data_IF_695084864564
#
_entry.id   IF_695084864564
#
_cell.length_a   1.000
_cell.length_b   1.000
_cell.length_c   1.000
_cell.angle_alpha   90.00
_cell.angle_beta   90.00
_cell.angle_gamma   90.00
#
_symmetry.space_group_name_H-M   'P 1'
#
loop_
_entity.id
_entity.type
_entity.pdbx_description
1 polymer ?
#
# COMPACT_ATOMS: atom_id res chain seq x y z
N UNK A 1 25.57 -3.85 6.12
CA UNK A 1 24.94 -5.23 6.57
C UNK A 1 25.34 -6.21 6.36
N UNK A 2 26.27 -7.20 7.22
CA UNK A 2 27.33 -8.01 7.25
C UNK A 2 27.08 -9.42 6.44
N UNK A 3 25.72 -9.83 6.54
CA UNK A 3 25.44 -10.96 6.30
C UNK A 3 24.05 -11.04 6.10
N UNK A 4 22.58 -10.49 4.77
CA UNK A 4 22.22 -11.06 4.65
C UNK A 4 21.54 -12.35 4.48
N UNK A 5 22.36 -13.48 4.83
CA UNK A 5 21.63 -14.75 4.53
C UNK A 5 21.20 -14.80 6.23
N UNK A 6 22.36 -14.80 6.94
CA UNK A 6 22.16 -15.07 8.09
C UNK A 6 21.09 -14.09 9.08
N UNK A 7 20.49 -12.71 8.31
CA UNK A 7 19.47 -12.31 8.78
C UNK A 7 18.16 -13.03 7.89
N UNK A 8 17.86 -13.50 7.10
CA UNK A 8 17.03 -14.82 6.46
C UNK A 8 17.04 -15.85 7.20
N UNK A 9 17.71 -16.34 7.98
CA UNK A 9 17.71 -17.67 8.19
C UNK A 9 17.21 -17.60 10.14
N UNK A 10 17.88 -16.25 10.52
CA UNK A 10 17.02 -15.90 12.08
C UNK A 10 15.78 -15.66 11.87
N UNK A 11 15.34 -14.83 10.58
CA UNK A 11 13.59 -14.97 10.35
C UNK A 11 13.03 -16.07 10.11
N UNK A 12 13.30 -17.08 9.36
CA UNK A 12 13.37 -18.32 8.96
C UNK A 12 12.96 -18.94 10.40
N UNK A 13 14.08 -19.36 10.99
CA UNK A 13 13.71 -19.81 12.50
C UNK A 13 13.05 -19.33 13.24
N UNK A 14 12.96 -18.32 13.76
CA UNK A 14 12.23 -17.26 14.66
C UNK A 14 10.36 -18.01 13.59
N UNK A 15 10.32 -17.64 12.77
CA UNK A 15 8.94 -18.30 12.06
C UNK A 15 8.58 -19.77 12.75
N UNK A 16 9.45 -20.93 12.02
CA UNK A 16 9.60 -21.95 12.43
C UNK A 16 9.29 -22.38 14.39
N UNK A 17 9.67 -21.33 15.46
CA UNK A 17 9.42 -21.26 16.55
C UNK A 17 8.37 -21.61 16.81
N UNK A 18 7.22 -20.72 16.55
CA UNK A 18 5.76 -20.45 16.90
C UNK A 18 4.56 -21.25 16.11
N UNK A 19 3.99 -21.84 16.89
CA UNK A 19 2.99 -22.58 16.61
C UNK A 19 1.91 -21.63 15.58
N UNK A 20 1.28 -22.29 14.45
CA UNK A 20 0.64 -21.04 13.49
C UNK A 20 -0.92 -21.44 14.15
N UNK A 21 -1.49 -20.34 14.40
CA UNK A 21 -2.96 -20.32 15.05
C UNK A 21 -3.91 -19.38 13.79
N UNK A 22 -4.86 -19.76 12.85
CA UNK A 22 -5.30 -18.68 12.25
C UNK A 22 -6.83 -18.22 13.13
N UNK A 23 -7.27 -18.34 14.19
CA UNK A 23 -7.94 -18.36 15.31
C UNK A 23 -7.68 -16.62 15.44
N UNK A 24 -8.75 -15.18 15.46
CA UNK A 24 -8.32 -14.09 15.30
C UNK A 24 -8.04 -13.51 16.81
N UNK A 25 -8.70 -14.47 17.80
CA UNK A 25 -7.91 -13.93 19.24
C UNK A 25 -6.49 -14.73 19.66
N UNK A 26 -6.09 -15.43 18.59
CA UNK A 26 -4.71 -16.11 18.84
C UNK A 26 -3.99 -16.06 17.70
N UNK A 27 -4.57 -15.36 16.73
CA UNK A 27 -2.79 -14.53 15.50
C UNK A 27 -1.70 -13.78 16.42
N UNK A 28 -0.35 -14.79 15.85
CA UNK A 28 0.72 -13.79 16.04
C UNK A 28 0.57 -12.33 15.52
N UNK A 29 0.62 -11.52 15.84
CA UNK A 29 0.74 -10.24 15.22
C UNK A 29 2.38 -9.77 15.32
N UNK A 30 3.11 -10.85 15.67
CA UNK A 30 4.49 -10.17 16.23
C UNK A 30 5.27 -10.90 15.44
N UNK A 31 4.91 -11.90 14.77
CA UNK A 31 5.72 -12.32 13.45
C UNK A 31 5.19 -12.48 11.87
N UNK A 32 5.68 -12.83 10.62
CA UNK A 32 5.35 -12.84 9.61
C UNK A 32 4.50 -13.93 9.16
N UNK A 33 3.81 -13.63 8.55
CA UNK A 33 2.89 -15.12 8.38
C UNK A 33 2.98 -15.11 6.38
N UNK A 34 2.50 -16.33 6.04
CA UNK A 34 2.50 -16.90 4.65
C UNK A 34 1.35 -16.49 4.11
N UNK A 35 0.84 -16.04 3.09
CA UNK A 35 -0.20 -15.62 2.79
C UNK A 35 -1.60 -16.27 2.82
N UNK A 36 -1.73 -18.15 2.84
CA UNK A 36 -2.66 -18.65 2.96
C UNK A 36 -3.28 -18.56 4.54
N UNK A 37 -2.11 -17.86 5.57
CA UNK A 37 -2.45 -17.60 6.94
C UNK A 37 -3.00 -16.27 7.05
N UNK A 38 -2.38 -15.40 6.38
CA UNK A 38 -2.98 -14.24 6.10
C UNK A 38 -4.39 -14.21 5.40
N UNK A 39 -4.75 -14.90 4.33
CA UNK A 39 -6.03 -15.16 4.21
C UNK A 39 -7.49 -15.81 5.05
N UNK A 40 -6.33 -16.47 5.60
CA UNK A 40 -7.60 -17.41 6.77
C UNK A 40 -7.90 -16.32 8.01
N UNK A 41 -7.00 -15.40 8.43
CA UNK A 41 -7.30 -14.66 9.15
C UNK A 41 -8.06 -13.49 8.71
N UNK A 42 -7.95 -12.73 7.51
CA UNK A 42 -8.97 -11.93 6.99
C UNK A 42 -10.70 -12.83 6.93
N UNK A 43 -10.59 -14.14 6.36
CA UNK A 43 -12.00 -14.50 6.83
C UNK A 43 -12.37 -14.87 8.21
N UNK A 44 -11.55 -14.92 9.11
CA UNK A 44 -11.98 -15.28 10.49
C UNK A 44 -12.22 -13.60 10.87
N UNK A 45 -11.41 -12.43 10.49
CA UNK A 45 -12.00 -11.16 11.37
C UNK A 45 -13.17 -11.16 10.85
N UNK A 46 -13.81 -10.78 9.61
CA UNK A 46 -14.78 -10.95 8.95
C UNK A 46 -15.89 -12.14 9.67
N UNK A 47 -15.73 -13.00 9.89
CA UNK A 47 -16.48 -13.90 10.74
C UNK A 47 -16.58 -14.07 12.06
N UNK A 48 -15.91 -12.90 12.55
CA UNK A 48 -15.76 -12.79 13.84
C UNK A 48 -16.54 -11.59 14.54
N UNK A 49 -16.22 -10.34 13.42
CA UNK A 49 -16.80 -9.47 13.87
C UNK A 49 -18.30 -9.13 12.56
N UNK A 50 -19.24 -9.19 11.93
CA UNK A 50 -20.07 -9.27 11.05
C UNK A 50 -20.58 -7.97 11.41
N UNK A 51 -20.59 -7.47 12.19
CA UNK A 51 -21.69 -6.46 12.17
C UNK A 51 -20.77 -5.38 12.33
N UNK A 52 -19.87 -5.19 11.63
CA UNK A 52 -18.85 -4.05 11.45
C UNK A 52 -17.85 -4.18 10.16
N UNK A 53 -17.33 -5.34 10.11
CA UNK A 53 -16.75 -6.47 9.17
C UNK A 53 -17.34 -6.70 7.56
N UNK A 54 -16.50 -6.31 6.69
CA UNK A 54 -17.79 -7.01 5.32
C UNK A 54 -16.38 -7.06 4.16
N UNK A 55 -16.51 -8.61 4.21
CA UNK A 55 -15.62 -8.89 2.88
C UNK A 55 -15.56 -8.77 1.74
N UNK A 56 -14.59 -8.18 0.87
CA UNK A 56 -14.60 -7.76 0.00
C UNK A 56 -13.44 -8.58 -1.09
N UNK A 57 -13.11 -8.70 -2.78
CA UNK A 57 -12.36 -9.12 -3.42
C UNK A 57 -12.05 -8.28 -4.24
N UNK A 58 -11.01 -7.51 -4.40
CA UNK A 58 -10.61 -6.24 -5.44
C UNK A 58 -10.19 -7.50 -6.90
N UNK A 59 -9.77 -8.33 -7.29
CA UNK A 59 -9.99 -9.21 -8.05
C UNK A 59 -8.97 -10.28 -7.65
N UNK A 60 -8.37 -10.88 -9.20
CA UNK A 60 -7.14 -11.88 -9.22
C UNK A 60 -5.98 -11.04 -9.57
N UNK A 61 -4.85 -11.65 -8.75
CA UNK A 61 -3.63 -11.69 -9.26
C UNK A 61 -2.98 -12.43 -10.56
N UNK A 62 -1.79 -12.61 -11.24
CA UNK A 62 -1.60 -12.68 -12.67
C UNK A 62 -1.39 -14.04 -12.35
N UNK A 63 -1.18 -14.85 -11.31
CA UNK A 63 -1.34 -16.11 -10.77
C UNK A 63 -2.50 -16.55 -10.09
N UNK A 64 -3.41 -16.06 -10.50
CA UNK A 64 -5.06 -16.56 -10.30
C UNK A 64 -5.41 -16.73 -8.09
N UNK A 65 -4.05 -15.43 -7.50
CA UNK A 65 -5.19 -15.29 -6.18
C UNK A 65 -5.97 -14.83 -5.73
N UNK A 66 -6.51 -14.47 -4.83
CA UNK A 66 -7.38 -13.98 -4.23
C UNK A 66 -7.09 -12.50 -4.15
N UNK A 67 -7.36 -11.46 -4.54
CA UNK A 67 -6.82 -10.20 -3.70
C UNK A 67 -7.75 -9.78 -2.78
N UNK A 68 -7.69 -10.50 -1.21
CA UNK A 68 -8.69 -10.41 -0.07
C UNK A 68 -8.85 -8.95 0.44
N UNK A 69 -9.53 -8.18 0.59
CA UNK A 69 -9.57 -7.19 1.95
C UNK A 69 -10.88 -7.46 2.68
N UNK A 70 -11.12 -6.67 3.78
CA UNK A 70 -12.64 -5.96 4.37
C UNK A 70 -12.77 -5.04 4.67
N UNK A 71 -13.69 -4.42 4.43
CA UNK A 71 -14.72 -3.10 4.82
C UNK A 71 -14.71 -2.81 6.57
N UNK A 72 -14.35 -2.02 6.65
CA UNK A 72 -14.63 -1.69 8.39
C UNK A 72 -15.97 -0.72 8.15
N UNK A 73 -17.40 -0.74 8.56
CA UNK A 73 -17.99 -0.48 9.00
C UNK A 73 -19.08 0.01 9.92
N UNK A 74 -19.40 0.96 10.70
CA UNK A 74 -20.43 0.90 11.51
C UNK A 74 -22.15 0.98 10.97
N UNK A 75 -22.85 0.33 11.41
CA UNK A 75 -24.47 0.47 10.71
C UNK A 75 -24.69 1.88 11.68
N UNK A 76 -24.55 2.04 12.70
CA UNK A 76 -24.83 3.19 13.42
C UNK A 76 -24.30 4.75 12.61
N UNK A 77 -25.08 4.88 12.04
CA UNK A 77 -25.18 6.50 10.86
C UNK A 77 -24.27 7.47 11.86
N UNK A 78 -23.20 7.69 11.80
CA UNK A 78 -22.01 8.51 12.63
C UNK A 78 -23.23 9.28 12.47
N UNK A 79 -23.46 10.29 14.12
CA UNK A 79 -24.12 11.59 14.30
C UNK A 79 -23.57 12.92 13.88
N UNK A 80 -24.54 13.52 12.90
CA UNK A 80 -23.76 14.63 12.33
C UNK A 80 -23.38 15.66 13.48
N UNK A 81 -21.70 15.70 13.06
CA UNK A 81 -21.00 16.96 13.61
C UNK A 81 -20.68 17.86 12.37
N UNK A 82 -21.24 18.76 12.19
CA UNK A 82 -21.12 20.13 11.50
C UNK A 82 -21.14 20.39 10.28
N UNK A 83 -22.50 19.58 9.84
CA UNK A 83 -22.47 20.10 8.09
C UNK A 83 -22.03 18.86 7.03
N UNK A 84 -20.85 18.12 7.70
CA UNK A 84 -20.07 17.14 6.65
C UNK A 84 -20.92 16.00 6.39
N UNK A 85 -21.68 15.42 5.79
CA UNK A 85 -21.73 13.72 5.62
C UNK A 85 -20.56 12.94 5.55
N UNK A 86 -20.77 12.31 6.40
CA UNK A 86 -20.00 11.26 7.26
C UNK A 86 -20.42 10.04 6.45
N UNK A 87 -19.43 9.95 5.35
CA UNK A 87 -19.41 8.39 4.45
C UNK A 87 -18.83 7.60 5.38
N UNK A 88 -19.11 6.26 6.23
CA UNK A 88 -18.54 5.50 6.77
C UNK A 88 -17.97 4.38 5.74
N UNK A 89 -16.74 4.15 4.78
CA UNK A 89 -15.51 3.46 4.10
C UNK A 89 -14.31 3.42 4.79
N UNK A 90 -14.39 2.72 5.58
CA UNK A 90 -12.65 2.36 5.64
C UNK A 90 -12.04 1.30 5.25
N UNK A 91 -11.60 0.95 3.95
CA UNK A 91 -10.54 0.05 3.80
C UNK A 91 -8.85 0.14 3.71
N UNK A 92 -8.76 -1.16 4.04
CA UNK A 92 -7.49 -1.66 4.12
C UNK A 92 -6.82 -2.75 3.38
N UNK A 93 -5.76 -2.56 3.06
CA UNK A 93 -5.11 -3.48 1.72
C UNK A 93 -3.60 -3.99 2.05
N UNK A 94 -3.14 -5.18 2.02
CA UNK A 94 -1.85 -5.64 1.97
C UNK A 94 -1.22 -6.41 0.96
N UNK A 95 -0.07 -6.32 0.61
CA UNK A 95 0.42 -7.07 -0.02
C UNK A 95 1.99 -7.09 -0.28
N UNK A 96 2.78 -8.17 -0.06
CA UNK A 96 4.37 -7.83 0.04
C UNK A 96 5.16 -9.29 0.16
N UNK A 97 6.02 -9.55 -1.31
CA UNK A 97 7.07 -10.56 -1.03
C UNK A 97 8.22 -10.12 -0.38
N UNK A 98 9.37 -10.84 -0.37
CA UNK A 98 10.64 -11.00 0.94
C UNK A 98 11.33 -10.07 0.36
N UNK A 99 12.11 -10.53 -0.91
CA UNK A 99 13.28 -9.79 -1.60
C UNK A 99 12.82 -9.31 -3.18
N UNK A 100 11.64 -10.22 -3.18
CA UNK A 100 11.33 -9.79 -4.82
C UNK A 100 10.29 -8.46 -4.86
N UNK A 101 10.64 -7.68 -5.74
CA UNK A 101 9.87 -6.31 -5.85
C UNK A 101 8.69 -6.47 -6.71
N UNK A 102 9.26 -7.03 -7.57
CA UNK A 102 7.91 -7.05 -8.98
C UNK A 102 6.91 -7.94 -8.53
N UNK A 103 5.88 -7.84 -9.89
CA UNK A 103 5.10 -8.67 -9.99
C UNK A 103 5.56 -9.77 -10.75
N UNK A 104 4.78 -10.91 -11.15
CA UNK A 104 5.32 -12.20 -11.59
C UNK A 104 4.77 -12.69 -12.85
N UNK A 105 3.83 -11.24 -14.04
CA UNK A 105 3.68 -11.31 -15.07
C UNK A 105 4.49 -11.70 -15.97
N UNK A 106 4.42 -12.06 -17.11
CA UNK A 106 5.45 -12.37 -18.24
C UNK A 106 5.29 -10.90 -19.23
N UNK A 107 6.82 -10.82 -19.26
CA UNK A 107 7.24 -9.60 -19.98
C UNK A 107 7.72 -9.88 -21.49
N UNK A 108 7.84 -9.16 -22.47
CA UNK A 108 8.47 -8.62 -23.96
C UNK A 108 10.02 -9.95 -23.82
N UNK A 109 10.50 -10.05 -22.48
CA UNK A 109 11.29 -10.63 -22.31
C UNK A 109 11.77 -12.17 -21.84
N UNK A 110 11.59 -13.08 -22.42
CA UNK A 110 11.44 -14.10 -21.68
C UNK A 110 12.08 -14.66 -20.40
N UNK A 111 13.53 -14.10 -20.13
CA UNK A 111 13.59 -14.48 -18.64
C UNK A 111 13.75 -13.21 -17.84
N UNK A 112 12.30 -12.33 -18.01
CA UNK A 112 12.41 -11.31 -16.83
C UNK A 112 10.93 -11.08 -17.04
N UNK A 113 10.57 -11.34 -15.37
CA UNK A 113 9.24 -11.48 -14.95
C UNK A 113 8.76 -10.16 -14.26
N UNK A 114 7.68 -9.64 -14.11
CA UNK A 114 6.90 -8.73 -13.43
C UNK A 114 7.62 -6.81 -13.80
N UNK A 115 6.93 -6.32 -13.78
CA UNK A 115 6.67 -4.76 -13.53
C UNK A 115 6.79 -4.45 -11.99
N UNK A 116 7.05 -3.56 -11.68
CA UNK A 116 7.16 -2.39 -10.38
C UNK A 116 5.59 -2.14 -10.55
N UNK A 117 4.80 -2.68 -9.19
CA UNK A 117 3.56 -2.35 -9.05
C UNK A 117 3.32 -0.91 -8.97
N UNK A 118 4.31 0.05 -8.54
CA UNK A 118 4.52 1.10 -7.86
C UNK A 118 5.17 2.32 -9.13
N UNK A 119 5.10 1.40 -10.42
CA UNK A 119 6.06 2.44 -11.39
C UNK A 119 4.52 2.11 -13.07
N UNK A 120 3.81 0.99 -12.24
CA UNK A 120 3.21 0.94 -13.42
C UNK A 120 1.46 1.78 -13.17
N UNK A 121 0.81 2.98 -12.54
CA UNK A 121 0.19 3.72 -12.34
C UNK A 121 0.04 4.56 -13.81
N UNK A 122 -1.43 4.85 -14.37
CA UNK A 122 -1.66 5.75 -15.56
C UNK A 122 -1.77 7.20 -14.97
N UNK A 123 -0.04 7.76 -14.02
CA UNK A 123 0.06 8.80 -13.85
C UNK A 123 1.61 9.48 -14.00
N UNK A 124 1.64 10.25 -14.95
CA UNK A 124 3.31 10.68 -15.50
C UNK A 124 4.07 9.24 -16.15
N UNK A 125 3.24 8.18 -16.77
CA UNK A 125 3.58 6.73 -16.67
C UNK A 125 4.98 6.65 -17.37
N UNK A 126 5.86 6.09 -16.80
CA UNK A 126 6.67 5.67 -17.15
C UNK A 126 8.44 6.61 -17.79
N UNK A 127 7.87 8.25 -17.00
CA UNK A 127 8.35 8.99 -17.38
C UNK A 127 10.18 8.68 -16.52
N UNK A 128 10.41 9.70 -16.10
CA UNK A 128 11.23 9.48 -14.73
C UNK A 128 11.17 8.47 -13.53
N UNK A 129 12.52 8.40 -13.30
CA UNK A 129 12.29 7.04 -12.20
C UNK A 129 11.79 6.07 -12.30
N UNK A 130 11.75 5.75 -13.31
CA UNK A 130 10.88 4.03 -14.17
C UNK A 130 11.81 4.14 -15.72
N UNK A 131 11.75 2.89 -15.77
CA UNK A 131 12.61 2.16 -16.97
C UNK A 131 11.62 1.32 -17.62
N UNK A 132 11.49 1.30 -19.26
CA UNK A 132 11.18 0.77 -19.95
C UNK A 132 12.07 -1.54 -20.00
N UNK A 133 13.78 -1.33 -19.64
CA UNK A 133 13.54 -2.31 -19.38
C UNK A 133 13.11 -3.37 -18.86
N UNK A 134 12.32 -4.51 -19.14
CA UNK A 134 11.78 -5.48 -18.63
C UNK A 134 12.53 -6.29 -17.85
N UNK A 135 13.58 -6.27 -17.53
CA UNK A 135 14.56 -6.96 -16.65
C UNK A 135 15.27 -6.02 -15.37
N UNK A 136 14.73 -4.38 -15.47
CA UNK A 136 15.03 -3.81 -14.61
C UNK A 136 13.97 -3.99 -13.52
N UNK A 137 14.22 -3.70 -12.21
CA UNK A 137 13.71 -3.65 -10.54
C UNK A 137 12.88 -2.44 -10.51
N UNK A 138 12.81 -1.45 -11.62
CA UNK A 138 11.71 -0.28 -11.73
C UNK A 138 11.16 -0.80 -13.28
N UNK A 139 10.94 -1.35 -13.71
CA UNK A 139 10.39 -1.78 -14.94
C UNK A 139 8.70 -1.25 -14.87
N UNK A 140 8.39 -0.24 -15.98
CA UNK A 140 7.49 0.00 -15.54
C UNK A 140 6.04 -0.33 -16.01
N UNK A 141 6.43 -1.68 -16.70
CA UNK A 141 5.61 -2.74 -17.78
C UNK A 141 5.29 -1.81 -19.10
N UNK A 142 4.51 -2.63 -19.67
CA UNK A 142 4.37 -2.51 -21.56
C UNK A 142 3.19 -1.67 -21.28
N UNK A 143 2.83 -1.37 -20.78
CA UNK A 143 1.60 -0.13 -20.89
C UNK A 143 1.35 0.30 -19.43
N UNK A 144 0.93 1.58 -19.27
CA UNK A 144 -0.08 1.88 -17.68
C UNK A 144 -1.27 0.94 -17.53
N UNK A 145 -1.33 0.16 -16.03
CA UNK A 145 -2.10 -0.41 -15.60
C UNK A 145 -2.08 -1.77 -16.50
N UNK A 146 -0.37 -2.49 -17.36
CA UNK A 146 -0.61 -3.68 -17.32
C UNK A 146 -0.71 -4.94 -16.81
N UNK A 147 0.18 -4.68 -15.25
CA UNK A 147 -0.34 -5.63 -14.22
C UNK A 147 -1.81 -5.64 -14.00
N UNK A 148 -2.29 -6.60 -13.93
CA UNK A 148 -3.75 -7.26 -13.30
C UNK A 148 -3.74 -6.56 -12.08
N UNK A 149 -3.14 -6.92 -11.37
CA UNK A 149 -3.13 -6.30 -9.47
C UNK A 149 -3.38 -5.02 -9.43
N UNK A 150 -2.43 -4.13 -10.39
CA UNK A 150 -2.86 -2.16 -10.50
C UNK A 150 -4.06 -2.04 -10.85
N UNK A 151 -4.47 -2.91 -12.49
CA UNK A 151 -5.50 -2.34 -13.16
C UNK A 151 -6.84 -2.60 -11.73
N UNK A 152 -6.97 -3.89 -10.94
CA UNK A 152 -8.27 -4.11 -10.31
C UNK A 152 -7.78 -3.30 -9.30
N UNK A 153 -6.98 -2.91 -8.60
CA UNK A 153 -7.20 -1.80 -7.36
C UNK A 153 -7.28 -0.55 -8.00
N UNK A 154 -6.84 0.05 -9.54
CA UNK A 154 -7.34 1.58 -9.55
C UNK A 154 -8.89 1.04 -9.79
N UNK A 155 -9.29 0.46 -10.58
CA UNK A 155 -11.00 0.06 -10.67
C UNK A 155 -11.75 -0.09 -9.61
N UNK A 156 -11.46 -0.98 -8.61
CA UNK A 156 -11.93 -0.33 -7.42
C UNK A 156 -11.44 0.67 -6.50
N UNK A 157 -10.96 1.88 -6.77
CA UNK A 157 -10.73 2.63 -6.35
C UNK A 157 -11.68 3.40 -7.16
N UNK A 158 -11.88 3.93 -8.09
CA UNK A 158 -12.34 4.19 -9.11
C UNK A 158 -14.18 4.01 -8.78
N UNK A 159 -14.43 3.03 -8.05
CA UNK A 159 -15.60 2.72 -8.15
C UNK A 159 -16.08 3.34 -6.28
N UNK A 160 -14.99 4.06 -5.59
CA UNK A 160 -15.29 4.25 -4.78
C UNK A 160 -15.33 6.02 -4.70
N UNK A 161 -15.22 6.42 -5.82
CA UNK A 161 -14.45 7.97 -6.12
C UNK A 161 -15.92 9.48 -5.84
N UNK A 162 -15.08 10.12 -4.96
CA UNK A 162 -16.48 10.87 -4.71
C UNK A 162 -16.61 10.34 -2.53
N UNK A 163 -15.81 9.47 -2.04
CA UNK A 163 -16.61 8.76 -0.81
C UNK A 163 -15.46 8.03 -0.47
N UNK A 164 -14.17 8.30 -1.01
CA UNK A 164 -12.71 7.62 -0.69
C UNK A 164 -12.29 9.08 -0.46
N UNK A 165 -11.57 9.25 0.64
CA UNK A 165 -11.71 10.59 1.66
C UNK A 165 -9.83 10.45 1.85
N UNK A 166 -9.23 9.22 1.91
CA UNK A 166 -7.63 8.77 2.61
C UNK A 166 -7.53 7.72 1.75
N UNK A 167 -5.83 7.60 1.05
CA UNK A 167 -5.48 6.40 0.55
C UNK A 167 -4.01 6.50 1.31
N UNK A 168 -3.96 5.31 2.01
CA UNK A 168 -2.71 5.29 2.25
C UNK A 168 -1.70 4.43 1.72
N UNK A 169 -0.72 4.44 1.33
CA UNK A 169 0.35 3.02 0.37
C UNK A 169 1.44 2.82 1.15
N UNK A 170 1.45 1.36 2.20
CA UNK A 170 2.75 1.29 2.87
C UNK A 170 3.66 0.48 2.51
N UNK A 171 4.72 0.83 2.39
CA UNK A 171 6.36 0.42 1.75
C UNK A 171 7.04 -0.16 3.24
N UNK A 172 8.29 -0.10 2.94
CA UNK A 172 9.45 0.15 4.12
C UNK A 172 10.78 -0.23 3.18
N UNK A 173 11.28 0.58 3.91
CA UNK A 173 12.01 0.93 4.99
C UNK A 173 12.85 2.75 4.50
N UNK A 174 12.31 3.31 5.63
CA UNK A 174 13.01 4.60 5.46
C UNK A 174 12.84 5.59 6.89
N UNK A 175 11.59 5.06 7.46
CA UNK A 175 11.12 6.19 8.26
C UNK A 175 10.06 7.49 7.92
N UNK A 176 9.91 7.37 6.63
CA UNK A 176 8.94 8.67 5.54
C UNK A 176 7.72 8.72 5.75
N UNK A 177 6.98 9.52 5.45
CA UNK A 177 5.61 9.87 5.67
C UNK A 177 5.41 11.23 4.28
N UNK A 178 4.97 10.62 3.43
CA UNK A 178 5.36 11.46 1.91
C UNK A 178 3.81 11.69 1.03
N UNK A 179 3.99 12.73 0.63
CA UNK A 179 2.46 13.29 -0.15
C UNK A 179 3.03 13.51 -1.72
N UNK A 180 1.94 13.43 -2.47
CA UNK A 180 2.30 13.85 -4.28
C UNK A 180 3.08 15.24 -4.26
N UNK A 181 3.56 15.58 -4.89
CA UNK A 181 3.88 14.54 -6.09
C UNK A 181 5.21 14.30 -6.40
N UNK A 182 5.09 12.62 -6.44
CA UNK A 182 6.81 11.68 -6.72
C UNK A 182 7.32 11.96 -8.17
N UNK A 183 6.56 12.40 -9.39
CA UNK A 183 6.97 12.69 -10.41
C UNK A 183 7.97 13.52 -10.55
N UNK A 184 7.40 15.06 -9.86
CA UNK A 184 8.16 16.18 -9.76
C UNK A 184 8.25 16.62 -9.01
N UNK A 185 9.20 17.52 -8.57
CA UNK A 185 9.35 18.46 -7.12
C UNK A 185 8.65 19.58 -7.19
N UNK A 186 7.96 19.82 -7.78
CA UNK A 186 6.38 20.95 -7.92
C UNK A 186 5.75 20.47 -6.85
N UNK A 187 5.12 21.31 -5.77
CA UNK A 187 4.08 20.87 -4.55
C UNK A 187 2.25 20.82 -5.38
N UNK A 188 1.98 20.20 -5.29
CA UNK A 188 0.69 20.28 -5.31
C UNK A 188 -0.57 21.44 -4.65
N UNK A 189 -1.59 21.58 -5.75
CA UNK A 189 -2.16 22.61 -4.92
C UNK A 189 -2.97 22.19 -3.41
N UNK A 190 -2.61 21.08 -3.13
CA UNK A 190 -3.48 20.82 -1.57
C UNK A 190 -1.98 20.60 -0.89
N UNK A 191 -1.21 20.64 -1.32
CA UNK A 191 0.47 20.54 -0.37
C UNK A 191 0.09 20.91 0.71
N UNK A 192 -0.47 21.90 1.38
CA UNK A 192 -0.75 22.43 2.69
C UNK A 192 -1.26 21.88 3.40
N UNK A 193 -2.31 21.17 3.19
CA UNK A 193 -3.33 20.48 3.52
C UNK A 193 -2.86 19.13 4.16
N UNK A 194 -2.20 18.62 3.36
CA UNK A 194 -1.29 17.41 3.28
C UNK A 194 0.13 17.11 4.09
N UNK A 195 0.25 18.52 3.91
CA UNK A 195 1.39 18.81 4.94
C UNK A 195 1.18 18.65 6.89
N UNK A 196 -0.10 19.48 7.11
CA UNK A 196 -0.79 20.04 7.81
C UNK A 196 -1.14 18.43 8.32
N UNK A 197 -1.64 17.14 7.93
CA UNK A 197 -2.13 15.82 7.93
C UNK A 197 -0.75 15.19 9.09
N UNK A 198 0.10 15.11 7.64
CA UNK A 198 1.64 14.43 8.22
C UNK A 198 2.15 15.00 8.72
N UNK A 199 1.46 15.94 9.66
CA UNK A 199 2.06 16.55 10.71
C UNK A 199 1.53 16.14 12.04
N UNK A 200 0.78 15.79 11.96
CA UNK A 200 -0.58 15.32 12.78
C UNK A 200 -0.35 14.09 12.95
N UNK A 201 -0.37 12.74 12.20
CA UNK A 201 0.04 11.44 11.93
C UNK A 201 1.36 11.42 13.00
N UNK A 202 2.61 11.78 12.47
CA UNK A 202 4.29 11.63 12.87
C UNK A 202 3.64 11.78 14.16
N UNK A 203 3.29 13.62 14.98
CA UNK A 203 2.99 13.59 15.94
C UNK A 203 2.54 12.34 16.96
N UNK A 204 1.86 11.95 16.63
CA UNK A 204 0.90 10.78 16.79
C UNK A 204 2.06 9.37 16.57
N UNK A 205 2.50 9.21 15.85
CA UNK A 205 3.72 7.88 15.96
C UNK A 205 4.66 8.38 16.87
N UNK A 206 5.05 9.45 16.74
CA UNK A 206 6.19 9.65 17.56
C UNK A 206 6.01 9.74 19.08
N UNK A 207 4.78 10.05 19.79
CA UNK A 207 4.33 10.11 20.98
C UNK A 207 4.08 8.68 21.25
N UNK A 208 3.77 7.64 20.54
CA UNK A 208 4.53 5.98 21.06
C UNK A 208 5.54 5.57 21.53
N UNK A 209 6.51 6.14 20.51
CA UNK A 209 8.03 5.02 20.94
C UNK A 209 9.13 6.40 20.95
N UNK A 210 8.89 7.18 20.24
CA UNK A 210 10.25 8.57 20.50
C UNK A 210 10.23 7.83 18.13
N UNK A 211 9.89 6.97 17.70
CA UNK A 211 9.93 7.22 16.48
C UNK A 211 10.00 8.18 15.68
N UNK A 212 11.31 9.10 14.83
CA UNK A 212 11.19 10.44 14.15
C UNK A 212 10.86 9.72 12.59
N UNK A 213 9.95 10.21 12.11
CA UNK A 213 9.39 9.96 10.52
C UNK A 213 10.08 11.93 9.86
N UNK A 214 10.45 11.86 8.98
CA UNK A 214 10.35 12.87 8.04
C UNK A 214 9.29 12.85 7.01
N UNK A 215 8.69 14.11 6.93
CA UNK A 215 7.64 14.13 5.61
C UNK A 215 8.01 15.06 4.77
N UNK A 216 6.97 15.17 3.24
CA UNK A 216 7.57 16.15 2.34
C UNK A 216 6.77 15.46 1.23
N UNK A 217 6.89 16.07 -0.14
CA UNK A 217 6.60 15.72 -1.68
C UNK A 217 7.45 14.41 -1.76
N UNK A 218 6.89 13.27 -2.11
CA UNK A 218 7.72 12.02 -2.69
C UNK A 218 9.06 12.56 -3.60
N UNK A 219 9.17 12.88 -3.99
CA UNK A 219 10.04 13.26 -5.01
C UNK A 219 10.75 14.52 -4.20
N UNK A 220 10.87 14.96 -3.63
CA UNK A 220 11.85 16.20 -2.68
C UNK A 220 12.85 15.30 -1.66
N UNK A 221 11.75 14.36 -0.93
CA UNK A 221 12.86 13.59 0.44
C UNK A 221 13.25 12.06 -0.23
N UNK A 222 12.63 11.55 -1.19
CA UNK A 222 13.45 10.67 -2.26
C UNK A 222 13.98 10.41 -3.08
N UNK A 223 13.28 10.82 -4.56
CA UNK A 223 13.74 10.55 -5.55
C UNK A 223 12.33 11.32 -6.96
N UNK A 224 12.32 11.77 -7.36
CA UNK A 224 11.57 11.69 -8.53
C UNK A 224 11.27 10.47 -9.45
N UNK A 225 10.00 10.02 -9.24
CA UNK A 225 9.57 8.50 -9.65
C UNK A 225 7.73 8.78 -10.16
N UNK A 226 7.84 8.29 -11.39
CA UNK A 226 6.88 8.22 -12.14
C UNK A 226 5.72 7.00 -12.35
N UNK A 227 4.94 7.56 -12.63
CA UNK A 227 3.79 5.88 -12.17
C UNK A 227 3.32 5.12 -11.26
N UNK A 228 3.59 6.34 -10.06
CA UNK A 228 3.28 5.43 -8.57
C UNK A 228 1.72 5.73 -8.21
N UNK A 229 1.08 5.22 -7.53
CA UNK A 229 -0.25 5.01 -6.80
C UNK A 229 -0.58 6.33 -6.32
N UNK A 230 0.05 6.31 -5.44
CA UNK A 230 0.32 8.12 -4.54
C UNK A 230 -0.29 9.34 -5.75
N UNK A 231 0.40 9.42 -6.91
CA UNK A 231 0.54 10.12 -7.57
C UNK A 231 -1.10 9.94 -8.15
N UNK A 232 -1.84 8.89 -8.94
CA UNK A 232 -2.55 8.35 -9.45
C UNK A 232 -3.87 8.54 -8.55
N UNK A 233 -3.79 8.65 -7.70
CA UNK A 233 -4.81 8.42 -6.46
C UNK A 233 -5.57 9.57 -5.76
N UNK A 234 -4.20 10.69 -6.10
CA UNK A 234 -4.40 12.01 -5.83
C UNK A 234 -4.78 13.06 -7.31
N UNK A 235 -4.31 12.94 -8.38
CA UNK A 235 -4.49 13.11 -9.41
C UNK A 235 -5.68 12.90 -10.27
N UNK A 236 -6.10 11.24 -10.32
CA UNK A 236 -6.93 10.81 -11.48
C UNK A 236 -8.00 10.72 -10.03
N UNK A 237 -8.00 10.00 -9.23
CA UNK A 237 -8.99 9.41 -8.52
C UNK A 237 -9.84 10.46 -7.49
N UNK A 238 -8.77 12.03 -6.80
CA UNK A 238 -9.31 12.85 -6.23
C UNK A 238 -9.32 12.60 -4.98
N UNK A 239 -8.36 11.57 -4.43
CA UNK A 239 -8.23 11.73 -2.90
C UNK A 239 -7.34 12.36 -2.48
N UNK A 240 -8.13 13.71 -1.95
CA UNK A 240 -6.99 14.90 -1.18
C UNK A 240 -5.68 14.50 -0.61
N UNK A 241 -6.43 13.24 0.42
CA UNK A 241 -5.26 13.11 1.43
C UNK A 241 -4.76 11.52 1.02
N UNK A 242 -3.84 11.29 -0.07
CA UNK A 242 -3.37 10.22 -0.30
C UNK A 242 -1.97 10.48 -0.10
N UNK A 243 -1.16 9.34 0.42
CA UNK A 243 -0.07 9.25 0.94
C UNK A 243 0.95 7.56 0.92
N UNK A 244 2.08 7.92 0.45
CA UNK A 244 3.01 6.44 0.61
C UNK A 244 3.74 6.81 1.79
N UNK A 245 4.06 5.59 2.62
CA UNK A 245 4.24 6.04 4.02
C UNK A 245 5.25 4.51 4.31
N UNK A 246 7.17 4.83 4.31
CA UNK A 246 7.86 3.90 4.55
C UNK A 246 8.31 3.63 6.01
N UNK A 247 7.78 2.38 6.46
CA UNK A 247 7.89 2.35 7.66
C UNK A 247 9.36 1.87 8.11
N UNK A 248 9.29 1.54 9.21
CA UNK A 248 10.94 1.11 9.94
C UNK A 248 11.39 0.30 9.15
N UNK A 249 12.64 0.17 9.02
CA UNK A 249 14.19 0.94 9.96
C UNK A 249 14.45 2.23 9.06
N UNK A 250 15.37 2.66 8.91
CA UNK A 250 16.43 4.07 8.44
C UNK A 250 17.26 3.76 7.64
#
# INVERSE_FOLDING_TARGET
>A
MADIGAIIEMQRVLQNLHRSSSNANDFAYDKYHTIEEIHAWVDQIVATYPEIATPFTVGKSYENRDMKGFKISSKKMATKRDGIKAIAKKAVWWDGDRLWRKTRSKTSAPLCFGADPNRNWDYDWCSRGASSDPCSDTFCGEKAFSEIETAQVAKFIANQQGTLVHYINFHSYSQLWMSPWSYTTLRSPQFKLQDDGSIQAINALTGVHGTQYQHGTIAQIIYAASGSTVDWTYGIANVTFSYGVELRDT
#
